data_IF_570872654781
#
_entry.id   IF_570872654781
#
_cell.length_a   1.000
_cell.length_b   1.000
_cell.length_c   1.000
_cell.angle_alpha   90.00
_cell.angle_beta   90.00
_cell.angle_gamma   90.00
#
_symmetry.space_group_name_H-M   'P 1'
#
loop_
_entity.id
_entity.type
_entity.pdbx_description
1 polymer ?
#
# COMPACT_ATOMS: atom_id res chain seq x y z
N UNK A 1 -31.00 -20.76 -71.84
CA UNK A 1 -30.06 -19.70 -72.52
C UNK A 1 -29.31 -19.31 -71.12
N UNK A 2 -27.71 -19.52 -70.97
CA UNK A 2 -27.18 -19.69 -69.98
C UNK A 2 -26.77 -18.18 -69.42
N UNK A 3 -26.45 -17.72 -68.40
CA UNK A 3 -25.76 -16.39 -68.16
C UNK A 3 -25.35 -16.51 -66.46
N UNK A 4 -23.54 -17.19 -66.27
CA UNK A 4 -23.27 -17.50 -65.28
C UNK A 4 -22.59 -16.32 -64.92
N UNK A 5 -22.64 -15.65 -63.76
CA UNK A 5 -21.24 -14.79 -63.24
C UNK A 5 -21.07 -15.21 -61.83
N UNK A 6 -19.69 -16.07 -61.75
CA UNK A 6 -18.72 -16.13 -60.35
C UNK A 6 -18.50 -15.03 -59.73
N UNK A 7 -18.51 -15.28 -58.26
CA UNK A 7 -17.55 -13.77 -57.98
C UNK A 7 -17.23 -14.17 -56.48
N UNK A 8 -16.33 -14.94 -56.51
CA UNK A 8 -15.29 -15.50 -55.39
C UNK A 8 -14.97 -13.62 -54.29
N UNK A 9 -14.90 -14.07 -53.16
CA UNK A 9 -14.20 -13.15 -52.23
C UNK A 9 -14.28 -13.48 -51.14
N UNK A 10 -12.65 -13.81 -50.61
CA UNK A 10 -11.91 -14.99 -49.14
C UNK A 10 -12.04 -13.54 -47.98
N UNK A 11 -11.85 -13.45 -47.29
CA UNK A 11 -11.52 -12.59 -45.53
C UNK A 11 -12.75 -12.44 -45.06
N UNK A 12 -12.75 -12.49 -43.73
CA UNK A 12 -11.39 -12.13 -42.76
C UNK A 12 -12.89 -13.13 -41.03
N UNK A 13 -12.07 -14.30 -41.27
CA UNK A 13 -11.95 -14.32 -39.86
C UNK A 13 -10.89 -13.79 -38.66
N UNK A 14 -11.47 -12.77 -38.58
CA UNK A 14 -10.64 -12.47 -37.15
C UNK A 14 -11.14 -12.46 -36.05
N UNK A 15 -11.23 -13.47 -35.30
CA UNK A 15 -10.98 -14.07 -34.20
C UNK A 15 -10.17 -13.30 -33.39
N UNK A 16 -11.20 -11.83 -32.73
CA UNK A 16 -10.20 -11.13 -31.56
C UNK A 16 -10.69 -11.72 -30.18
N UNK A 17 -9.92 -12.99 -29.75
CA UNK A 17 -9.52 -13.27 -28.40
C UNK A 17 -8.58 -12.29 -28.07
N UNK A 18 -8.84 -11.31 -27.19
CA UNK A 18 -8.66 -10.49 -26.06
C UNK A 18 -8.09 -11.78 -25.08
N UNK A 19 -7.13 -12.21 -25.08
CA UNK A 19 -6.78 -12.83 -24.09
C UNK A 19 -6.31 -11.45 -22.93
N UNK A 20 -6.96 -11.18 -22.17
CA UNK A 20 -6.24 -10.35 -21.20
C UNK A 20 -5.90 -11.24 -19.99
N UNK A 21 -4.72 -11.39 -20.41
CA UNK A 21 -3.86 -12.41 -18.95
C UNK A 21 -2.75 -11.16 -18.96
N UNK A 22 -3.29 -10.86 -17.56
CA UNK A 22 -2.12 -10.07 -16.30
C UNK A 22 -2.71 -9.76 -15.65
N UNK A 23 -3.40 -11.06 -14.92
CA UNK A 23 -3.50 -11.17 -13.45
C UNK A 23 -2.21 -11.13 -12.66
N UNK A 24 -1.15 -10.32 -12.65
CA UNK A 24 0.40 -9.67 -11.98
C UNK A 24 -0.70 -9.22 -10.93
N UNK A 25 0.19 -9.27 -9.85
CA UNK A 25 -0.43 -8.41 -8.91
C UNK A 25 0.15 -6.50 -9.29
N UNK A 26 -1.14 -6.09 -9.63
CA UNK A 26 -0.30 -4.54 -10.36
C UNK A 26 -0.33 -3.85 -8.64
N UNK A 27 -1.12 -4.03 -7.57
CA UNK A 27 -0.95 -3.35 -6.51
C UNK A 27 0.23 -4.26 -5.63
N UNK A 28 1.21 -3.48 -5.22
CA UNK A 28 2.58 -4.43 -4.24
C UNK A 28 2.47 -3.70 -3.37
N UNK A 29 2.75 -4.53 -1.78
CA UNK A 29 3.02 -3.91 -1.30
C UNK A 29 4.57 -4.30 -0.26
N UNK A 30 5.94 -3.79 0.10
CA UNK A 30 6.38 -3.90 0.74
C UNK A 30 7.23 -3.35 1.35
N UNK A 31 7.77 -3.43 2.50
CA UNK A 31 9.16 -3.36 3.91
C UNK A 31 7.89 -2.70 4.84
N UNK A 32 6.76 -3.62 4.75
CA UNK A 32 5.01 -3.56 5.90
C UNK A 32 5.94 -3.85 7.36
N UNK A 33 6.21 -2.91 8.26
CA UNK A 33 6.15 -3.00 9.60
C UNK A 33 5.35 -2.08 10.40
N UNK A 34 5.52 -2.76 11.77
CA UNK A 34 4.64 -2.21 12.84
C UNK A 34 5.38 -2.08 13.83
N UNK A 35 5.26 -1.31 14.74
CA UNK A 35 5.67 -0.76 16.30
C UNK A 35 4.99 -1.54 17.02
N UNK A 36 6.16 -2.33 18.34
CA UNK A 36 5.04 -2.64 19.34
C UNK A 36 4.88 -1.21 20.39
N UNK A 37 3.87 -1.33 21.35
CA UNK A 37 3.13 -0.44 21.68
C UNK A 37 4.02 -0.03 23.23
N UNK A 38 4.15 1.32 23.23
CA UNK A 38 4.99 1.87 24.45
C UNK A 38 4.31 1.14 25.74
N UNK A 39 5.15 1.20 26.80
CA UNK A 39 4.28 1.15 28.24
C UNK A 39 3.46 2.34 28.42
N UNK A 40 1.85 2.07 28.71
CA UNK A 40 0.82 3.29 29.11
C UNK A 40 0.51 3.53 27.76
N UNK A 41 0.64 3.60 26.35
CA UNK A 41 0.57 4.10 24.87
C UNK A 41 -0.82 3.10 24.88
N UNK A 42 -1.99 3.99 24.20
CA UNK A 42 -2.95 3.40 23.54
C UNK A 42 -2.96 2.99 22.42
N UNK A 43 -1.73 3.74 21.38
CA UNK A 43 -1.51 4.04 19.68
C UNK A 43 0.24 2.90 19.80
N UNK A 44 0.23 2.68 18.40
CA UNK A 44 1.40 2.63 17.91
C UNK A 44 1.39 3.09 16.52
N UNK A 45 2.42 3.02 15.73
CA UNK A 45 2.61 3.36 14.29
C UNK A 45 2.77 2.22 13.58
N UNK A 46 2.47 1.91 11.91
CA UNK A 46 3.10 1.30 11.34
C UNK A 46 3.46 1.59 9.82
N UNK A 47 4.28 1.55 9.07
CA UNK A 47 5.03 1.77 7.96
C UNK A 47 5.16 0.56 6.89
N UNK A 48 4.88 1.09 5.29
CA UNK A 48 5.08 -0.01 4.49
C UNK A 48 5.18 1.07 3.31
N UNK A 49 5.75 0.61 1.55
CA UNK A 49 5.29 1.17 0.53
C UNK A 49 4.24 0.23 0.30
N UNK A 50 3.86 1.11 -0.61
CA UNK A 50 2.79 0.58 -1.38
C UNK A 50 2.80 1.15 -2.91
N UNK A 51 2.84 0.52 -3.88
CA UNK A 51 3.34 0.73 -5.12
C UNK A 51 2.00 0.48 -6.39
N UNK A 52 1.78 1.42 -7.00
CA UNK A 52 0.35 0.52 -8.49
C UNK A 52 0.94 0.84 -9.39
N UNK A 53 1.50 -0.69 -9.98
CA UNK A 53 1.91 -1.21 -11.36
C UNK A 53 0.43 -0.68 -12.12
N UNK A 54 -0.35 -0.28 -11.99
CA UNK A 54 -1.39 -0.82 -12.97
C UNK A 54 -1.63 0.49 -13.97
N UNK A 55 -2.21 0.47 -14.87
CA UNK A 55 -3.24 1.49 -15.81
C UNK A 55 -3.68 2.72 -15.11
N UNK A 56 -4.78 2.49 -13.91
CA UNK A 56 -5.28 2.82 -13.53
C UNK A 56 -4.95 3.57 -11.85
N UNK A 57 -5.77 4.86 -11.87
CA UNK A 57 -5.71 5.09 -10.59
C UNK A 57 -6.32 3.85 -9.64
N UNK A 58 -6.22 4.07 -8.38
CA UNK A 58 -6.57 2.72 -7.13
C UNK A 58 -6.52 3.74 -5.71
N UNK A 59 -7.83 3.37 -5.25
CA UNK A 59 -8.18 4.08 -4.03
C UNK A 59 -8.18 3.28 -2.34
N UNK A 60 -7.00 3.40 -1.74
CA UNK A 60 -6.85 2.93 -0.61
C UNK A 60 -7.53 3.21 0.51
N UNK A 61 -9.18 2.26 1.07
CA UNK A 61 -10.08 2.68 1.78
C UNK A 61 -9.58 2.67 3.20
N UNK A 62 -9.26 1.59 3.49
CA UNK A 62 -9.14 0.51 4.64
C UNK A 62 -7.79 -0.36 4.52
N UNK A 63 -6.98 -0.49 5.54
CA UNK A 63 -6.00 -1.16 6.38
C UNK A 63 -6.58 -1.74 7.51
N UNK A 64 -6.43 -3.37 7.56
CA UNK A 64 -6.90 -3.77 8.33
C UNK A 64 -5.20 -4.63 9.01
N UNK A 65 -5.10 -5.15 10.65
CA UNK A 65 -3.81 -5.70 10.54
C UNK A 65 -4.59 -6.56 11.96
N UNK A 66 -4.27 -8.10 11.77
CA UNK A 66 -4.89 -9.12 12.36
C UNK A 66 -4.33 -8.86 14.24
N UNK A 67 -4.84 -8.77 14.77
CA UNK A 67 -5.27 -8.01 16.59
C UNK A 67 -5.47 -6.71 16.62
N UNK A 68 -5.28 -6.01 15.89
CA UNK A 68 -5.95 -4.69 15.96
C UNK A 68 -7.05 -4.20 16.18
N UNK A 69 -7.46 -3.51 16.90
CA UNK A 69 -8.76 -3.19 16.86
C UNK A 69 -9.40 -2.20 15.95
N UNK A 70 -8.16 -1.17 15.59
CA UNK A 70 -8.50 0.00 14.43
C UNK A 70 -7.19 0.16 14.13
N UNK A 71 -7.39 0.32 12.84
CA UNK A 71 -6.35 1.30 12.23
C UNK A 71 -6.25 2.04 10.92
N UNK A 72 -5.65 3.25 11.26
CA UNK A 72 -6.13 4.62 10.68
C UNK A 72 -5.03 5.08 9.67
N UNK A 73 -5.26 5.88 8.34
CA UNK A 73 -4.13 6.30 7.65
C UNK A 73 -3.90 7.87 7.76
N UNK A 74 -2.95 8.10 8.24
CA UNK A 74 -2.56 9.46 8.41
C UNK A 74 -1.42 10.43 7.73
N UNK A 75 -1.67 11.75 7.46
CA UNK A 75 -0.56 12.16 6.89
C UNK A 75 0.12 13.56 7.77
N UNK A 76 0.96 13.93 7.54
CA UNK A 76 1.63 15.42 8.34
C UNK A 76 1.00 16.54 7.16
N UNK A 77 0.87 17.43 7.60
CA UNK A 77 0.76 18.73 6.75
C UNK A 77 0.68 20.51 7.68
N UNK A 78 1.23 21.10 6.86
CA UNK A 78 1.42 21.73 7.17
C UNK A 78 0.67 23.19 7.51
N UNK A 79 0.12 23.46 8.66
CA UNK A 79 -1.04 24.47 8.50
C UNK A 79 -0.49 25.44 9.21
N UNK A 80 -0.35 26.71 8.80
CA UNK A 80 -0.26 28.13 9.59
C UNK A 80 1.04 28.18 10.26
N UNK A 81 1.79 27.55 9.66
CA UNK A 81 3.61 27.25 10.26
C UNK A 81 3.84 25.88 11.21
N UNK A 82 2.31 25.15 11.40
CA UNK A 82 2.60 24.09 12.25
C UNK A 82 2.27 23.02 11.79
N UNK A 83 3.35 21.82 11.46
CA UNK A 83 2.86 20.41 11.50
C UNK A 83 2.49 20.00 12.04
N UNK A 84 1.13 19.05 11.95
CA UNK A 84 0.06 18.53 12.60
C UNK A 84 -0.07 17.06 11.48
N UNK A 85 -0.64 16.17 12.20
CA UNK A 85 -1.14 14.87 12.10
C UNK A 85 -2.83 14.79 11.99
N UNK A 86 -2.98 14.26 10.49
CA UNK A 86 -4.29 14.67 10.31
C UNK A 86 -4.74 12.80 9.49
N UNK A 87 -5.95 12.80 9.88
CA UNK A 87 -6.15 11.20 9.58
C UNK A 87 -7.03 11.66 8.09
N UNK A 88 -6.75 10.34 7.01
CA UNK A 88 -7.05 10.80 5.67
C UNK A 88 -8.02 9.23 6.07
N UNK A 89 -9.72 9.64 5.07
CA UNK A 89 -10.77 9.23 5.50
C UNK A 89 -10.03 7.68 3.75
N UNK A 90 -9.22 7.75 3.12
CA UNK A 90 -8.53 7.51 2.06
C UNK A 90 -7.57 7.66 1.16
N UNK A 91 -6.87 7.07 0.47
CA UNK A 91 -5.72 7.44 -0.07
C UNK A 91 -5.76 7.05 -1.44
N UNK A 92 -5.49 8.10 -2.36
CA UNK A 92 -5.17 8.15 -3.71
C UNK A 92 -3.65 7.60 -3.76
N UNK A 93 -3.77 6.46 -5.32
CA UNK A 93 -2.47 5.56 -5.32
C UNK A 93 -2.78 5.74 -7.01
N UNK A 94 -2.39 7.09 -7.16
CA UNK A 94 -2.29 7.22 -8.75
C UNK A 94 -1.57 6.26 -9.79
N UNK A 95 -2.00 6.16 -10.73
CA UNK A 95 -1.42 4.89 -11.80
C UNK A 95 0.04 4.52 -12.09
N UNK A 96 0.81 4.02 -11.67
CA UNK A 96 2.26 3.41 -11.55
C UNK A 96 3.16 4.52 -10.57
N UNK A 97 2.26 4.88 -9.78
CA UNK A 97 2.59 5.83 -8.44
C UNK A 97 2.97 4.89 -7.25
N UNK A 98 4.04 5.73 -6.44
CA UNK A 98 4.28 5.15 -5.02
C UNK A 98 4.21 5.71 -4.21
N UNK A 99 2.80 5.36 -3.13
CA UNK A 99 2.95 5.87 -2.04
C UNK A 99 3.88 5.37 -0.75
N UNK A 100 4.78 5.95 -0.49
CA UNK A 100 5.45 5.73 0.87
C UNK A 100 4.92 5.93 1.91
N UNK A 101 4.71 5.42 3.05
CA UNK A 101 4.32 5.41 4.68
C UNK A 101 6.29 5.57 5.26
N UNK A 102 6.38 6.53 6.20
CA UNK A 102 7.38 7.10 6.28
C UNK A 102 7.21 7.65 7.41
N UNK A 103 8.17 7.82 8.50
CA UNK A 103 8.49 8.88 9.92
C UNK A 103 8.29 10.50 9.31
N UNK A 104 7.22 11.26 9.99
CA UNK A 104 6.83 12.40 9.41
C UNK A 104 6.21 12.73 8.26
N UNK A 105 5.71 11.86 7.51
CA UNK A 105 4.92 11.63 6.52
C UNK A 105 3.45 10.65 6.44
N UNK A 106 3.49 9.86 5.61
CA UNK A 106 2.47 9.05 5.45
C UNK A 106 2.88 8.05 6.56
N UNK A 107 1.55 7.53 7.40
CA UNK A 107 1.72 6.33 8.41
C UNK A 107 0.65 5.69 8.67
N UNK A 108 0.86 4.80 9.35
CA UNK A 108 -0.52 3.82 10.14
C UNK A 108 -0.60 4.14 11.21
N UNK A 109 -1.92 4.82 11.93
CA UNK A 109 -1.66 4.70 13.47
C UNK A 109 -2.84 3.72 13.76
N UNK A 110 -2.28 3.12 14.76
CA UNK A 110 -2.68 1.30 15.05
C UNK A 110 -3.59 1.86 16.57
N UNK A 111 -4.46 0.89 16.73
CA UNK A 111 -5.15 1.16 18.28
C UNK A 111 -5.61 -0.14 18.91
N UNK A 112 -5.87 -0.39 19.36
CA UNK A 112 -6.95 -1.35 20.92
C UNK A 112 -6.09 -2.43 20.24
N UNK A 113 -4.83 -2.96 20.68
CA UNK A 113 -4.19 -4.49 20.44
C UNK A 113 -5.03 -5.60 21.31
N UNK A 114 -5.41 -6.39 21.01
CA UNK A 114 -5.87 -7.49 21.55
C UNK A 114 -4.86 -8.71 22.34
N UNK A 115 -4.08 -8.39 22.00
CA UNK A 115 -2.85 -8.75 22.22
C UNK A 115 -1.53 -7.99 22.49
N UNK A 116 -0.67 -8.74 22.88
CA UNK A 116 0.82 -8.01 23.17
C UNK A 116 1.39 -8.17 21.57
N UNK A 117 1.77 -6.89 21.07
CA UNK A 117 2.75 -7.16 19.79
C UNK A 117 4.40 -7.79 20.21
N UNK A 118 4.80 -8.85 19.95
CA UNK A 118 6.41 -9.03 20.30
C UNK A 118 7.09 -8.79 19.30
N UNK A 119 8.24 -8.00 19.05
CA UNK A 119 9.14 -8.26 18.41
C UNK A 119 10.05 -9.03 17.60
N UNK A 120 10.20 -9.27 16.28
CA UNK A 120 10.63 -10.24 15.68
C UNK A 120 9.97 -11.02 15.08
N UNK A 121 8.07 -10.74 15.49
CA UNK A 121 7.18 -11.91 14.78
C UNK A 121 6.24 -11.16 13.76
N UNK A 122 5.80 -11.20 12.92
CA UNK A 122 4.99 -10.71 11.50
C UNK A 122 3.27 -10.94 11.88
N UNK A 123 2.34 -9.87 11.77
CA UNK A 123 1.26 -10.07 11.45
C UNK A 123 0.80 -9.59 9.83
N UNK A 124 -0.32 -10.56 9.68
CA UNK A 124 -1.42 -10.24 8.59
C UNK A 124 -1.45 -8.98 8.42
N UNK A 125 -1.28 -8.31 7.24
CA UNK A 125 -1.97 -6.72 6.90
C UNK A 125 -2.82 -6.84 5.70
N UNK A 126 -4.09 -6.50 6.00
CA UNK A 126 -4.52 -6.26 4.80
C UNK A 126 -5.14 -5.13 4.28
N UNK A 127 -4.84 -4.59 2.92
CA UNK A 127 -5.08 -3.27 2.07
C UNK A 127 -6.71 -3.29 1.69
N UNK A 128 -7.42 -2.58 1.66
CA UNK A 128 -8.78 -2.47 0.61
C UNK A 128 -8.40 -1.57 0.00
N UNK A 129 -9.56 -1.81 -1.21
CA UNK A 129 -8.86 -0.51 -2.33
C UNK A 129 -11.06 -0.40 -2.71
N UNK A 130 -11.46 0.84 -3.12
CA UNK A 130 -12.18 1.25 -3.52
C UNK A 130 -13.50 0.33 -4.33
N UNK A 131 -12.31 -0.49 -5.22
CA UNK A 131 -13.02 -1.03 -6.11
C UNK A 131 -13.12 -2.66 -5.76
N UNK A 132 -13.06 -2.97 -4.65
CA UNK A 132 -13.47 -3.99 -4.02
C UNK A 132 -12.12 -5.05 -4.02
N UNK A 133 -10.99 -4.27 -4.29
CA UNK A 133 -9.57 -5.56 -4.88
C UNK A 133 -8.68 -5.06 -3.10
N UNK A 134 -8.35 -6.21 -2.80
CA UNK A 134 -7.71 -6.64 -1.93
C UNK A 134 -6.05 -6.97 -1.85
N UNK A 135 -5.15 -6.51 -1.16
CA UNK A 135 -3.76 -6.96 -1.02
C UNK A 135 -3.80 -7.12 0.38
N UNK A 136 -2.74 -8.34 -0.15
CA UNK A 136 -2.03 -8.96 2.01
C UNK A 136 -1.06 -9.03 1.57
N UNK A 137 -0.40 -8.46 2.84
CA UNK A 137 1.09 -8.57 3.18
C UNK A 137 1.41 -9.08 4.51
N UNK A 138 2.33 -9.30 5.22
CA UNK A 138 2.93 -9.17 6.35
C UNK A 138 3.65 -8.44 6.87
N UNK A 139 3.31 -8.04 8.25
CA UNK A 139 4.09 -6.34 8.65
C UNK A 139 4.88 -7.31 9.50
N UNK A 140 6.23 -7.11 9.37
CA UNK A 140 7.28 -7.15 10.87
C UNK A 140 7.19 -6.22 11.83
N UNK A 141 7.02 -6.82 12.94
CA UNK A 141 6.83 -6.25 14.32
C UNK A 141 8.23 -5.41 14.79
N UNK A 142 8.52 -4.38 14.94
CA UNK A 142 10.16 -3.92 15.32
C UNK A 142 9.65 -3.30 17.03
N UNK A 143 10.79 -3.24 17.32
CA UNK A 143 10.29 -2.41 18.84
C UNK A 143 11.23 -0.97 18.70
N UNK A 144 11.12 -0.17 19.93
CA UNK A 144 11.70 1.70 19.96
C UNK A 144 13.42 1.40 19.53
N UNK A 145 14.06 0.60 20.22
CA UNK A 145 15.48 -0.12 19.86
C UNK A 145 15.62 0.40 18.48
N UNK A 146 15.20 -0.74 18.12
CA UNK A 146 15.52 -1.27 16.21
C UNK A 146 15.40 0.13 15.54
N UNK A 147 14.33 0.72 15.77
CA UNK A 147 14.30 2.42 15.51
C UNK A 147 14.97 3.12 15.55
N UNK A 148 15.71 3.24 16.48
CA UNK A 148 16.86 4.03 17.03
C UNK A 148 18.14 3.99 16.45
N UNK A 149 18.40 2.61 15.64
CA UNK A 149 19.08 2.00 15.25
C UNK A 149 18.82 2.34 13.70
N UNK A 150 18.32 2.32 13.02
CA UNK A 150 17.99 2.60 11.55
C UNK A 150 18.04 3.65 11.03
N UNK A 151 17.24 4.71 11.82
CA UNK A 151 17.24 6.19 11.89
C UNK A 151 18.92 7.26 12.09
N UNK A 152 19.75 6.48 12.82
CA UNK A 152 20.92 6.53 13.20
C UNK A 152 21.83 6.41 12.09
N UNK A 153 22.02 5.02 11.35
CA UNK A 153 22.62 5.22 9.83
C UNK A 153 21.93 5.78 8.85
N UNK A 154 21.15 6.38 8.84
CA UNK A 154 20.67 7.09 7.68
C UNK A 154 21.25 8.73 7.78
N UNK A 155 21.30 9.08 9.38
CA UNK A 155 21.75 10.49 9.80
C UNK A 155 23.38 10.58 9.26
N UNK A 156 24.21 9.42 9.31
CA UNK A 156 26.03 9.84 9.02
C UNK A 156 25.77 9.46 7.24
N UNK A 157 25.20 9.66 7.10
CA UNK A 157 24.90 9.19 5.30
C UNK A 157 25.26 10.81 4.90
N UNK A 158 24.81 12.22 5.46
CA UNK A 158 24.30 13.31 5.15
C UNK A 158 25.52 13.88 5.35
N UNK A 159 27.03 13.88 5.56
CA UNK A 159 28.13 14.69 5.99
C UNK A 159 29.46 14.68 4.82
N UNK A 160 28.86 14.48 3.36
CA UNK A 160 29.83 14.96 2.54
C UNK A 160 30.00 15.53 1.22
N UNK A 161 29.07 16.93 0.83
CA UNK A 161 29.99 17.64 0.21
C UNK A 161 30.17 19.31 0.52
#
# INVERSE_FOLDING_TARGET
MLRTTLGTLICAVSLLLSFHSAAHGELMVSEAKVRTFLPASESSVGYLTLMNHSDHDRVLKKVEIETLGRVEIHTHEHKNGMMQMRKLEELQVPAHQTQVFQPGGLHLMLFAPSQKLVAGEQLKMTLYFADGDRVFTQARIYNLLEQSQDNNSDEHQHHHH
#
